data_IF_305125870167
#
_entry.id   IF_305125870167
#
_cell.length_a   1.000
_cell.length_b   1.000
_cell.length_c   1.000
_cell.angle_alpha   90.00
_cell.angle_beta   90.00
_cell.angle_gamma   90.00
#
_symmetry.space_group_name_H-M   'P 1'
#
loop_
_entity.id
_entity.type
_entity.pdbx_description
1 polymer ?
#
# COMPACT_ATOMS: atom_id res chain seq x y z
N UNK A 1 19.44 -13.57 -0.88
CA UNK A 1 19.60 -12.58 0.56
C UNK A 1 20.77 -13.17 0.29
N UNK A 2 21.80 -11.58 0.55
CA UNK A 2 23.33 -12.55 1.16
C UNK A 2 23.18 -12.15 2.41
N UNK A 3 24.08 -13.26 3.37
CA UNK A 3 23.99 -13.03 4.62
C UNK A 3 25.03 -12.26 5.32
N UNK A 4 26.10 -11.28 4.16
CA UNK A 4 26.93 -10.09 4.58
C UNK A 4 25.57 -8.61 4.96
N UNK A 5 24.44 -8.98 4.19
CA UNK A 5 23.21 -7.83 3.80
C UNK A 5 22.52 -7.68 5.32
N UNK A 6 22.71 -9.08 5.86
CA UNK A 6 21.59 -8.92 6.98
C UNK A 6 22.41 -8.40 7.94
N UNK A 7 21.05 -7.69 8.45
CA UNK A 7 21.41 -6.77 9.47
C UNK A 7 21.14 -7.61 11.18
N UNK A 8 21.95 -8.01 11.91
CA UNK A 8 21.97 -8.47 13.36
C UNK A 8 21.31 -7.59 14.36
N UNK A 9 20.24 -8.11 15.28
CA UNK A 9 20.00 -7.38 16.42
C UNK A 9 20.91 -6.55 17.34
N UNK A 10 21.79 -6.62 17.88
CA UNK A 10 23.26 -6.16 18.52
C UNK A 10 23.72 -4.85 17.32
N UNK A 11 23.51 -5.21 15.81
CA UNK A 11 24.08 -4.41 14.83
C UNK A 11 22.98 -3.09 14.85
N UNK A 12 21.73 -3.74 15.20
CA UNK A 12 20.71 -2.44 14.59
C UNK A 12 20.41 -1.66 16.09
N UNK A 13 20.80 -2.50 17.05
CA UNK A 13 21.05 -1.45 18.20
C UNK A 13 21.96 -0.53 18.39
N UNK A 14 22.89 -0.96 18.08
CA UNK A 14 24.41 -0.16 18.35
C UNK A 14 24.83 1.18 17.47
N UNK A 15 24.23 0.61 15.30
CA UNK A 15 24.64 1.40 15.00
C UNK A 15 23.34 2.37 14.18
N UNK A 16 22.29 1.86 14.37
CA UNK A 16 21.21 2.38 14.28
C UNK A 16 20.14 3.34 15.57
N UNK A 17 19.93 2.33 16.44
CA UNK A 17 18.77 2.98 17.10
C UNK A 17 19.54 3.91 18.31
N UNK A 18 20.38 3.59 18.76
CA UNK A 18 21.45 4.30 20.02
C UNK A 18 21.73 6.01 19.42
N UNK A 19 22.25 5.67 17.84
CA UNK A 19 22.65 6.38 17.21
C UNK A 19 21.63 7.91 16.68
N UNK A 20 20.87 7.39 16.19
CA UNK A 20 19.94 8.24 15.22
C UNK A 20 18.16 8.56 16.01
N UNK A 21 17.92 8.19 17.31
CA UNK A 21 17.01 8.54 17.86
C UNK A 21 17.30 8.65 19.34
N UNK A 22 17.08 10.09 19.46
CA UNK A 22 17.09 10.47 21.00
C UNK A 22 16.66 9.95 21.83
N UNK A 23 16.63 10.59 23.40
CA UNK A 23 15.94 10.07 24.27
C UNK A 23 14.66 10.22 24.50
N UNK A 24 14.52 11.38 24.47
CA UNK A 24 12.70 12.08 23.65
C UNK A 24 12.00 10.90 22.89
N UNK A 25 12.42 11.32 21.44
CA UNK A 25 12.01 10.15 20.47
C UNK A 25 11.37 8.85 21.00
N UNK A 26 12.75 8.24 21.64
CA UNK A 26 12.26 7.02 22.41
C UNK A 26 11.10 7.14 23.44
N UNK A 27 11.19 8.24 24.22
CA UNK A 27 9.76 8.19 25.36
C UNK A 27 8.81 8.46 24.70
N UNK A 28 8.98 9.18 23.44
CA UNK A 28 7.28 9.13 22.90
C UNK A 28 6.66 7.82 22.29
N UNK A 29 7.64 6.94 21.60
CA UNK A 29 7.27 5.68 21.13
C UNK A 29 7.16 4.45 21.57
N UNK A 30 7.96 4.51 23.70
CA UNK A 30 7.35 3.52 23.87
C UNK A 30 6.05 4.09 24.71
N UNK A 31 5.14 5.11 25.01
CA UNK A 31 3.72 5.51 25.08
C UNK A 31 2.96 6.06 23.91
N UNK A 32 2.14 4.69 23.74
CA UNK A 32 0.89 4.50 23.23
C UNK A 32 0.46 6.14 23.05
N UNK A 33 0.10 6.53 24.23
CA UNK A 33 -0.61 8.23 24.43
C UNK A 33 -0.01 9.28 23.73
N UNK A 34 1.29 9.28 24.48
CA UNK A 34 2.12 10.02 23.76
C UNK A 34 2.58 10.09 22.11
N UNK A 35 2.70 8.85 21.88
CA UNK A 35 2.85 8.66 20.30
C UNK A 35 1.51 9.39 19.33
N UNK A 36 0.25 8.96 19.94
CA UNK A 36 -0.74 10.04 19.38
C UNK A 36 -0.68 10.91 19.75
N UNK A 37 -0.50 11.62 20.32
CA UNK A 37 -0.91 12.95 21.01
C UNK A 37 0.42 13.92 20.00
N UNK A 38 1.54 13.03 20.10
CA UNK A 38 2.32 13.46 19.61
C UNK A 38 2.01 13.88 17.80
N UNK A 39 1.77 12.96 17.01
CA UNK A 39 1.37 12.18 15.39
C UNK A 39 -0.06 13.43 15.69
N UNK A 40 -1.16 13.33 16.28
CA UNK A 40 -1.93 14.28 16.11
C UNK A 40 -2.10 16.00 16.03
N UNK A 41 -0.74 16.28 16.83
CA UNK A 41 -0.71 17.75 16.96
C UNK A 41 0.30 17.53 14.99
N UNK A 42 0.71 16.55 14.36
CA UNK A 42 1.58 16.95 13.21
C UNK A 42 0.77 16.64 11.93
N UNK A 43 -0.59 16.38 12.14
CA UNK A 43 -1.53 16.10 10.84
C UNK A 43 -1.80 14.60 10.27
N UNK A 44 -0.92 14.05 11.43
CA UNK A 44 -0.95 12.37 11.36
C UNK A 44 -1.61 11.46 11.59
N UNK A 45 -2.85 10.96 10.87
CA UNK A 45 -4.09 10.28 11.23
C UNK A 45 -3.59 8.78 12.29
N UNK A 46 -4.35 9.35 13.62
CA UNK A 46 -4.43 8.40 14.39
C UNK A 46 -5.88 7.48 15.07
N UNK A 47 -6.07 6.63 15.55
CA UNK A 47 -7.53 6.30 15.98
C UNK A 47 -8.19 7.16 16.66
N UNK A 48 -9.15 8.06 16.89
CA UNK A 48 -9.22 8.75 17.70
C UNK A 48 -9.90 7.94 19.30
N UNK A 49 -9.18 8.68 20.41
CA UNK A 49 -9.58 8.06 21.68
C UNK A 49 -10.23 8.98 22.34
N UNK A 50 -11.40 8.28 22.44
CA UNK A 50 -12.48 8.67 23.19
C UNK A 50 -12.41 8.73 24.57
N UNK A 51 -11.89 7.66 25.82
CA UNK A 51 -11.70 7.72 26.88
C UNK A 51 -10.48 7.69 27.35
N UNK A 52 -9.69 8.39 28.53
CA UNK A 52 -8.37 7.54 29.16
C UNK A 52 -8.95 7.24 30.07
N UNK A 53 -8.88 6.40 31.07
CA UNK A 53 -9.37 6.01 32.54
C UNK A 53 -7.88 5.26 32.98
N UNK A 54 -7.09 5.95 34.30
CA UNK A 54 -5.87 6.47 34.53
C UNK A 54 -6.18 5.69 36.57
N UNK A 55 -7.29 5.95 36.94
CA UNK A 55 -7.60 5.31 38.13
C UNK A 55 -9.09 5.02 38.40
N UNK A 56 -9.20 4.02 39.61
CA UNK A 56 -10.63 3.66 40.09
C UNK A 56 -11.71 4.66 39.95
N UNK A 57 -10.68 5.62 40.68
CA UNK A 57 -12.38 6.91 40.72
C UNK A 57 -13.07 7.32 39.42
N UNK A 58 -12.06 7.08 38.41
CA UNK A 58 -12.44 8.05 36.55
C UNK A 58 -13.47 6.55 35.87
N UNK A 59 -12.86 5.46 36.70
CA UNK A 59 -13.47 4.35 36.31
C UNK A 59 -15.03 4.27 36.48
N UNK A 60 -15.05 4.04 38.09
CA UNK A 60 -16.84 4.43 38.27
C UNK A 60 -17.56 5.34 37.78
N UNK A 61 -17.04 6.65 37.54
CA UNK A 61 -17.66 8.08 36.90
C UNK A 61 -17.81 7.68 35.35
N UNK A 62 -17.48 6.50 34.69
CA UNK A 62 -17.16 6.83 33.57
C UNK A 62 -18.71 6.58 32.75
N UNK A 63 -18.73 7.66 32.31
CA UNK A 63 -20.38 7.06 31.20
C UNK A 63 -20.25 6.38 29.96
N UNK A 64 -20.29 4.84 30.25
CA UNK A 64 -20.25 3.68 29.36
C UNK A 64 -21.01 4.11 28.39
N UNK A 65 -22.41 4.33 28.49
CA UNK A 65 -23.59 4.63 27.29
C UNK A 65 -23.20 5.85 26.47
N UNK A 66 -22.40 6.90 26.47
CA UNK A 66 -21.49 8.02 25.65
C UNK A 66 -20.87 7.14 24.85
N UNK A 67 -20.62 5.81 24.78
CA UNK A 67 -19.32 5.27 23.85
C UNK A 67 -20.24 5.19 22.43
N UNK A 68 -19.46 5.39 21.50
CA UNK A 68 -20.57 4.75 20.14
C UNK A 68 -20.50 3.26 19.80
N UNK A 69 -21.27 3.05 18.80
CA UNK A 69 -21.34 1.45 18.55
C UNK A 69 -20.17 0.68 18.47
N UNK A 70 -19.44 1.13 18.01
CA UNK A 70 -17.95 0.45 18.17
C UNK A 70 -16.66 0.77 18.60
N UNK A 71 -15.72 0.36 19.16
CA UNK A 71 -14.54 0.69 19.84
C UNK A 71 -13.91 -0.83 20.19
N UNK A 72 -12.74 0.11 20.91
CA UNK A 72 -11.77 -0.81 21.42
C UNK A 72 -11.59 -0.36 22.67
N UNK A 73 -11.33 -1.00 23.83
CA UNK A 73 -11.10 -1.08 24.99
C UNK A 73 -9.31 -1.50 25.18
N UNK A 74 -8.20 -0.84 25.64
CA UNK A 74 -6.66 -1.65 25.52
C UNK A 74 -6.31 -1.01 26.56
N UNK A 75 -5.25 -1.12 27.21
CA UNK A 75 -3.79 -0.90 27.95
C UNK A 75 -2.95 -0.12 27.13
N UNK A 76 -2.57 0.86 28.03
CA UNK A 76 -1.55 1.49 27.26
C UNK A 76 0.33 0.97 26.90
N UNK A 77 0.25 -0.31 27.52
CA UNK A 77 1.40 -0.84 27.98
C UNK A 77 1.42 -2.24 27.89
N UNK A 78 0.66 -2.40 27.38
CA UNK A 78 0.18 -3.83 27.24
C UNK A 78 1.08 -4.77 26.10
N UNK A 79 1.05 -5.96 26.55
CA UNK A 79 2.03 -6.74 25.45
C UNK A 79 1.21 -8.11 24.70
N UNK A 80 1.65 -8.08 23.89
CA UNK A 80 1.30 -9.05 22.34
C UNK A 80 -0.13 -9.20 21.95
N UNK A 81 -0.88 -8.07 22.67
CA UNK A 81 -2.08 -7.96 22.19
C UNK A 81 -2.95 -7.76 22.97
N UNK A 82 -2.51 -8.62 24.01
CA UNK A 82 -3.24 -8.79 25.58
C UNK A 82 -3.97 -7.84 26.36
N UNK A 83 -5.01 -8.21 27.12
CA UNK A 83 -5.79 -7.12 27.33
C UNK A 83 -6.97 -6.11 26.29
N UNK A 84 -6.88 -6.50 25.22
CA UNK A 84 -7.58 -5.44 23.90
C UNK A 84 -8.93 -6.69 24.56
N UNK A 85 -9.95 -5.57 24.29
CA UNK A 85 -10.93 -6.35 24.32
C UNK A 85 -11.57 -5.17 22.88
N UNK A 86 -12.58 -5.73 21.56
CA UNK A 86 -12.80 -5.11 20.36
C UNK A 86 -14.35 -5.32 20.45
N UNK A 87 -14.86 -4.42 19.97
CA UNK A 87 -16.58 -3.88 19.95
C UNK A 87 -16.66 -3.82 18.63
N UNK A 88 -17.53 -4.51 18.12
CA UNK A 88 -17.75 -4.47 16.85
C UNK A 88 -19.34 -3.63 16.49
N UNK A 89 -20.72 -3.83 17.51
CA UNK A 89 -21.76 -3.44 17.15
C UNK A 89 -21.96 -3.12 18.77
N UNK A 90 -23.62 -2.35 19.24
CA UNK A 90 -24.35 -2.59 20.12
C UNK A 90 -25.12 -3.77 20.21
N UNK A 91 -25.18 -4.11 21.66
CA UNK A 91 -26.28 -5.57 21.59
C UNK A 91 -27.50 -5.35 21.77
N UNK A 92 -28.71 -5.94 22.00
CA UNK A 92 -29.77 -5.68 22.11
C UNK A 92 -30.44 -4.63 23.13
N UNK A 93 -30.26 -5.04 24.11
CA UNK A 93 -30.19 -3.76 25.43
C UNK A 93 -29.37 -2.61 25.82
N UNK A 94 -29.64 -1.43 26.78
CA UNK A 94 -28.82 -0.77 26.62
C UNK A 94 -27.54 -0.75 27.36
N UNK A 95 -26.34 -0.34 27.45
CA UNK A 95 -25.05 -1.39 28.27
C UNK A 95 -24.86 -2.21 27.81
N UNK A 96 -25.07 -3.16 26.64
CA UNK A 96 -24.63 -4.27 26.50
C UNK A 96 -24.13 -4.40 24.70
N UNK A 97 -23.06 -4.90 24.34
CA UNK A 97 -22.12 -4.69 22.98
C UNK A 97 -22.02 -6.05 22.24
N UNK A 98 -21.32 -6.12 21.53
CA UNK A 98 -21.34 -7.68 20.88
C UNK A 98 -19.67 -7.24 20.40
N UNK A 99 -18.62 -8.40 20.47
CA UNK A 99 -17.18 -8.54 20.54
C UNK A 99 -17.07 -8.75 19.27
N UNK A 100 -15.94 -8.97 18.86
CA UNK A 100 -15.46 -9.74 17.32
C UNK A 100 -15.01 -10.84 17.46
N UNK A 101 -15.57 -11.55 18.78
CA UNK A 101 -16.09 -12.95 18.72
C UNK A 101 -17.63 -13.31 18.86
N UNK A 102 -18.36 -12.15 19.04
CA UNK A 102 -19.71 -13.12 18.78
C UNK A 102 -20.03 -12.78 20.11
N UNK A 103 -19.79 -12.68 21.47
CA UNK A 103 -19.72 -12.21 22.54
C UNK A 103 -20.63 -11.27 23.43
N UNK A 104 -21.83 -11.29 24.00
CA UNK A 104 -22.25 -10.16 25.00
C UNK A 104 -21.10 -9.98 25.53
N UNK A 105 -21.11 -8.50 25.79
CA UNK A 105 -20.26 -7.79 26.62
C UNK A 105 -20.87 -6.44 26.97
N UNK A 106 -21.16 -6.38 28.59
CA UNK A 106 -21.73 -5.38 29.56
C UNK A 106 -20.84 -4.35 30.26
N UNK A 107 -21.49 -3.71 30.48
CA UNK A 107 -21.05 -2.45 31.40
C UNK A 107 -19.87 -2.87 32.32
N UNK A 108 -20.15 -4.05 33.37
CA UNK A 108 -19.81 -4.33 34.11
C UNK A 108 -18.68 -5.15 33.83
N UNK A 109 -18.42 -6.09 32.25
CA UNK A 109 -17.12 -6.56 32.08
C UNK A 109 -16.10 -5.88 31.28
N UNK A 110 -16.67 -4.56 31.25
CA UNK A 110 -16.12 -3.56 30.56
C UNK A 110 -15.20 -2.86 31.59
N UNK A 111 -15.72 -2.92 32.90
CA UNK A 111 -15.35 -1.97 34.18
C UNK A 111 -14.51 -3.01 34.91
N UNK A 112 -14.35 -4.78 34.74
CA UNK A 112 -13.86 -5.59 35.47
C UNK A 112 -12.20 -5.54 34.29
N UNK A 113 -12.64 -5.15 32.77
CA UNK A 113 -11.50 -5.32 32.02
C UNK A 113 -10.56 -4.11 32.43
N UNK A 114 -10.81 -3.20 32.45
CA UNK A 114 -10.01 -1.95 32.65
C UNK A 114 -9.50 -1.74 34.16
N UNK A 115 -10.40 -2.33 35.74
CA UNK A 115 -9.72 -2.45 36.16
C UNK A 115 -8.47 -3.59 36.17
N UNK A 116 -8.64 -4.55 35.81
CA UNK A 116 -7.66 -5.30 35.82
C UNK A 116 -6.43 -4.79 34.58
N UNK A 117 -6.73 -3.77 33.85
CA UNK A 117 -5.51 -2.82 32.99
C UNK A 117 -4.97 -2.18 34.11
N UNK A 118 -6.02 -1.59 34.94
CA UNK A 118 -5.19 -0.53 36.15
C UNK A 118 -4.33 -0.91 36.80
N UNK A 119 -4.89 -2.28 37.56
CA UNK A 119 -3.70 -3.09 38.34
C UNK A 119 -2.48 -3.75 37.89
N UNK A 120 -2.48 -3.53 36.96
CA UNK A 120 -1.07 -3.87 35.75
C UNK A 120 -1.11 -5.12 35.18
N UNK A 121 -2.37 -6.30 35.10
CA UNK A 121 -2.57 -7.58 34.61
C UNK A 121 -2.07 -7.78 33.78
N UNK A 122 -1.91 -6.66 32.41
CA UNK A 122 -1.29 -6.69 31.51
C UNK A 122 0.24 -6.26 30.88
N UNK A 123 0.39 -5.87 31.52
CA UNK A 123 1.88 -4.78 31.18
C UNK A 123 3.29 -5.47 31.49
N UNK A 124 3.65 -4.77 31.03
CA UNK A 124 5.09 -6.23 31.51
C UNK A 124 5.72 -6.39 32.53
N UNK A 125 5.69 -5.44 33.48
CA UNK A 125 6.43 -5.82 34.72
C UNK A 125 5.25 -5.61 35.78
N UNK A 126 3.79 -6.37 35.47
CA UNK A 126 2.55 -5.81 36.07
C UNK A 126 2.63 -4.72 37.00
N UNK A 127 2.86 -3.81 36.57
CA UNK A 127 2.67 -2.33 36.98
C UNK A 127 1.28 -1.62 36.74
N UNK A 128 1.32 -0.91 37.39
CA UNK A 128 0.11 -0.40 37.29
C UNK A 128 -0.20 1.04 35.90
N UNK A 129 -1.35 0.43 34.91
CA UNK A 129 -1.20 0.79 33.47
C UNK A 129 -2.18 1.89 33.54
N UNK A 130 -2.56 2.45 32.52
CA UNK A 130 -3.75 3.35 32.03
C UNK A 130 -4.44 2.73 31.14
N UNK A 131 -5.68 2.23 31.07
CA UNK A 131 -7.03 2.26 29.77
C UNK A 131 -7.51 3.27 28.98
N UNK A 132 -7.31 3.18 27.81
CA UNK A 132 -7.91 3.92 27.06
C UNK A 132 -9.17 3.49 26.01
N UNK A 133 -9.78 4.00 25.44
CA UNK A 133 -10.83 3.24 24.69
C UNK A 133 -11.20 4.48 23.36
N UNK A 134 -11.26 3.78 22.13
CA UNK A 134 -10.70 4.32 20.81
C UNK A 134 -11.08 3.56 19.64
N UNK A 135 -11.43 4.70 18.55
CA UNK A 135 -11.83 4.14 17.52
C UNK A 135 -11.28 2.95 16.78
N UNK A 136 -12.28 2.11 16.64
CA UNK A 136 -11.80 0.56 16.20
C UNK A 136 -11.50 1.20 14.48
N UNK A 137 -10.60 0.09 14.01
CA UNK A 137 -10.13 0.20 13.01
C UNK A 137 -10.80 -0.80 11.99
N UNK A 138 -11.07 -0.45 10.85
CA UNK A 138 -12.14 -1.15 9.93
C UNK A 138 -10.72 -2.11 8.94
N UNK A 139 -11.31 -3.33 8.49
CA UNK A 139 -10.50 -3.94 7.71
C UNK A 139 -10.42 -3.83 6.28
N UNK A 140 -9.80 -2.97 5.97
CA UNK A 140 -9.64 -2.60 4.44
C UNK A 140 -9.89 -3.46 3.10
N UNK A 141 -10.72 -3.50 2.00
CA UNK A 141 -11.17 -4.69 1.43
C UNK A 141 -10.04 -5.55 0.47
N UNK A 142 -8.74 -4.76 0.34
CA UNK A 142 -7.76 -5.32 -0.07
C UNK A 142 -7.09 -6.67 0.58
N UNK A 143 -7.71 -6.49 2.06
CA UNK A 143 -7.22 -7.14 3.08
C UNK A 143 -7.90 -8.31 3.24
N UNK A 144 -9.15 -7.70 3.35
CA UNK A 144 -10.29 -8.78 3.58
C UNK A 144 -10.16 -10.39 3.27
N UNK A 145 -9.26 -10.50 2.26
CA UNK A 145 -9.13 -12.27 2.21
C UNK A 145 -7.89 -12.79 2.62
N UNK A 146 -7.37 -11.69 3.15
CA UNK A 146 -5.31 -12.37 3.74
C UNK A 146 -5.32 -12.03 5.38
N UNK A 147 -6.81 -11.75 6.13
CA UNK A 147 -6.99 -11.59 7.53
C UNK A 147 -7.72 -12.98 8.39
N UNK A 148 -7.49 -13.58 9.55
CA UNK A 148 -8.41 -14.06 10.05
C UNK A 148 -8.75 -13.31 11.31
N UNK A 149 -10.02 -12.61 11.32
CA UNK A 149 -10.31 -11.88 11.86
C UNK A 149 -9.24 -10.32 12.54
N UNK A 150 -9.76 -9.66 13.45
CA UNK A 150 -8.53 -8.51 13.50
C UNK A 150 -7.91 -7.75 11.92
N UNK A 151 -7.31 -6.73 12.11
CA UNK A 151 -6.98 -5.75 10.96
C UNK A 151 -5.46 -6.11 10.77
N UNK A 152 -4.97 -6.08 9.31
CA UNK A 152 -3.86 -6.42 8.82
C UNK A 152 -2.86 -4.93 8.88
N UNK A 153 -1.66 -4.75 9.24
CA UNK A 153 -1.17 -4.28 9.37
C UNK A 153 0.05 -3.53 8.17
N UNK A 154 0.74 -2.36 7.83
CA UNK A 154 1.89 -2.42 6.90
C UNK A 154 2.81 -1.57 7.78
N UNK A 155 3.87 -2.19 7.94
CA UNK A 155 4.96 -2.23 9.00
C UNK A 155 5.49 -1.48 7.45
N UNK A 156 6.03 0.06 7.70
CA UNK A 156 6.94 0.59 7.01
C UNK A 156 8.30 1.39 7.63
N UNK A 157 9.37 0.42 7.93
CA UNK A 157 10.69 0.97 8.08
C UNK A 157 11.20 2.39 7.56
N UNK A 158 11.34 3.30 8.71
CA UNK A 158 12.15 4.44 7.92
C UNK A 158 13.76 4.66 8.51
N UNK A 159 14.40 5.15 7.46
CA UNK A 159 15.98 5.70 7.84
C UNK A 159 16.21 7.26 7.23
N UNK A 160 16.84 7.50 8.51
CA UNK A 160 17.20 9.29 7.49
C UNK A 160 16.08 9.98 6.63
N UNK A 161 14.62 9.62 7.24
CA UNK A 161 14.08 10.28 6.23
C UNK A 161 13.76 9.64 4.68
N UNK A 162 14.22 8.18 4.57
CA UNK A 162 13.90 7.26 3.50
C UNK A 162 13.40 6.23 4.38
N UNK A 163 11.85 5.83 3.40
CA UNK A 163 11.53 4.45 3.35
C UNK A 163 12.73 3.58 2.73
N UNK A 164 12.77 2.61 3.99
CA UNK A 164 13.81 1.43 3.16
C UNK A 164 12.94 0.23 2.99
N UNK A 165 12.00 -0.45 3.44
CA UNK A 165 11.58 -1.54 3.99
C UNK A 165 10.26 -1.56 3.95
N UNK A 166 9.65 -2.09 3.57
CA UNK A 166 7.84 -2.70 4.05
C UNK A 166 7.38 -3.97 3.97
N UNK A 167 6.32 -4.07 4.71
CA UNK A 167 5.70 -5.77 4.75
C UNK A 167 4.48 -5.32 5.24
N UNK A 168 3.29 -5.99 4.85
CA UNK A 168 1.98 -6.52 5.55
C UNK A 168 1.90 -7.40 6.63
N UNK A 169 1.58 -7.25 7.73
CA UNK A 169 1.42 -8.42 8.62
C UNK A 169 -0.13 -8.99 8.93
N UNK A 170 -0.15 -10.20 8.48
CA UNK A 170 -1.70 -10.59 8.27
C UNK A 170 -2.04 -11.62 9.74
N UNK A 171 -2.83 -11.60 10.66
CA UNK A 171 -4.10 -11.79 11.35
C UNK A 171 -3.78 -13.39 10.79
N UNK A 172 -3.93 -14.78 11.39
CA UNK A 172 -3.91 -15.74 11.03
C UNK A 172 -5.11 -16.51 12.24
N UNK A 173 -5.56 -18.11 12.13
CA UNK A 173 -6.03 -18.89 13.27
C UNK A 173 -5.15 -19.01 14.12
N UNK A 174 -3.41 -19.15 14.12
CA UNK A 174 -2.74 -19.39 15.14
C UNK A 174 -2.79 -18.41 15.84
N UNK A 175 -2.75 -16.72 15.26
CA UNK A 175 -2.43 -15.50 15.93
C UNK A 175 -3.45 -15.27 16.60
N UNK A 176 -4.56 -16.33 16.71
CA UNK A 176 -5.90 -15.81 17.45
C UNK A 176 -6.63 -14.45 16.62
N UNK A 177 -6.41 -13.96 15.43
CA UNK A 177 -6.57 -12.51 14.68
C UNK A 177 -5.67 -11.61 15.16
N UNK A 178 -4.45 -11.80 15.43
CA UNK A 178 -3.51 -10.62 16.17
C UNK A 178 -2.14 -10.40 15.01
N UNK A 179 -1.80 -9.49 14.45
CA UNK A 179 -0.92 -9.38 13.25
C UNK A 179 0.38 -9.09 14.36
N UNK A 180 0.72 -10.18 15.02
CA UNK A 180 1.80 -10.29 15.73
C UNK A 180 2.60 -11.90 15.01
N UNK A 181 3.69 -11.69 14.39
CA UNK A 181 5.05 -12.64 13.83
C UNK A 181 5.18 -13.63 14.71
N UNK A 182 4.98 -13.68 16.15
CA UNK A 182 5.73 -14.36 17.21
C UNK A 182 4.95 -15.30 17.39
N UNK A 183 3.13 -14.60 17.32
CA UNK A 183 1.90 -15.84 17.45
C UNK A 183 1.45 -16.10 16.46
N UNK A 184 2.47 -16.38 15.41
CA UNK A 184 1.81 -17.18 14.24
C UNK A 184 0.94 -16.58 13.32
N UNK A 185 1.17 -15.15 13.20
CA UNK A 185 1.13 -14.35 12.03
C UNK A 185 1.58 -14.37 10.69
N UNK A 186 1.15 -14.23 9.46
CA UNK A 186 1.90 -14.52 8.11
C UNK A 186 2.63 -12.85 7.79
N UNK A 187 3.14 -12.91 6.87
CA UNK A 187 3.46 -11.56 6.99
C UNK A 187 3.62 -11.72 4.77
N UNK A 188 3.61 -10.50 4.24
CA UNK A 188 3.99 -10.44 3.26
C UNK A 188 5.14 -9.06 2.57
N UNK A 189 5.76 -9.53 2.04
CA UNK A 189 6.87 -8.47 1.62
C UNK A 189 6.45 -7.28 1.09
N UNK A 190 6.60 -5.72 0.41
CA UNK A 190 5.93 -5.15 -0.02
C UNK A 190 7.28 -4.66 -0.66
N UNK A 191 7.06 -4.12 -2.02
CA UNK A 191 8.38 -3.34 -3.06
C UNK A 191 7.88 -2.23 -2.57
N UNK A 192 8.94 -1.22 -2.21
CA UNK A 192 9.00 0.35 -1.97
C UNK A 192 8.77 1.12 -2.70
N UNK A 193 8.87 0.74 -4.29
CA UNK A 193 8.89 1.00 -5.36
C UNK A 193 7.46 1.54 -5.98
N UNK A 194 6.71 0.17 -6.08
CA UNK A 194 5.42 0.05 -6.61
C UNK A 194 4.10 0.08 -5.74
N UNK A 195 4.73 -1.05 -3.99
CA UNK A 195 3.51 -1.08 -3.50
C UNK A 195 2.90 -2.33 -3.32
N UNK A 196 3.75 -2.77 -4.59
CA UNK A 196 3.36 -4.63 -5.29
C UNK A 196 3.91 -5.52 -4.19
N UNK A 197 3.04 -6.47 -3.42
CA UNK A 197 3.28 -7.68 -2.61
C UNK A 197 4.16 -8.42 -3.39
N UNK A 198 5.23 -8.67 -2.92
CA UNK A 198 6.51 -9.78 -3.49
C UNK A 198 6.21 -11.27 -2.73
N UNK A 199 6.87 -11.33 -1.00
CA UNK A 199 6.85 -12.53 -0.77
C UNK A 199 6.46 -13.10 0.40
N UNK A 200 5.39 -14.04 0.44
CA UNK A 200 4.86 -13.95 1.76
C UNK A 200 5.82 -15.21 2.61
N UNK A 201 5.72 -14.88 3.98
CA UNK A 201 6.54 -15.44 5.13
C UNK A 201 5.48 -16.22 5.93
N UNK A 202 5.26 -17.38 6.58
CA UNK A 202 4.95 -17.66 7.47
C UNK A 202 5.74 -18.49 8.49
N UNK A 203 5.97 -18.77 9.85
CA UNK A 203 7.21 -19.23 10.74
C UNK A 203 8.77 -18.87 10.31
N UNK A 204 8.75 -17.74 9.60
CA UNK A 204 10.52 -17.78 8.69
C UNK A 204 10.35 -18.04 7.84
N UNK A 205 9.36 -19.45 7.42
CA UNK A 205 9.94 -20.03 5.98
C UNK A 205 8.75 -19.65 4.88
N UNK A 206 9.00 -19.17 3.67
CA UNK A 206 8.48 -19.02 2.52
C UNK A 206 7.25 -19.73 1.85
N UNK A 207 6.02 -18.86 1.79
CA UNK A 207 5.15 -19.21 1.60
C UNK A 207 4.54 -19.03 0.60
N UNK A 208 3.48 -19.68 -0.76
CA UNK A 208 3.22 -18.68 -1.66
C UNK A 208 1.49 -18.56 -1.64
N UNK A 209 0.53 -19.07 -1.04
CA UNK A 209 -0.28 -18.61 -0.15
C UNK A 209 -0.39 -18.25 1.06
N UNK A 210 -1.86 -18.09 1.51
CA UNK A 210 -2.05 -17.40 2.70
C UNK A 210 -2.52 -18.38 3.27
N UNK A 211 -2.11 -18.74 5.37
CA UNK A 211 -2.35 -20.14 5.37
C UNK A 211 -3.90 -20.41 5.58
N UNK A 212 -4.27 -21.77 5.46
CA UNK A 212 -5.56 -22.18 5.08
C UNK A 212 -6.22 -22.34 3.87
N UNK A 213 -5.84 -21.76 3.31
CA UNK A 213 -6.52 -20.84 1.66
C UNK A 213 -5.78 -21.10 0.30
N UNK A 214 -6.39 -20.63 -0.73
CA UNK A 214 -5.49 -20.58 -2.12
C UNK A 214 -4.72 -19.21 -2.41
N UNK A 215 -5.11 -18.35 -1.71
CA UNK A 215 -4.78 -16.84 -2.06
C UNK A 215 -3.44 -16.59 -1.81
N UNK A 216 -3.18 -15.99 -3.13
CA UNK A 216 -1.49 -15.95 -3.59
C UNK A 216 -1.76 -14.76 -2.52
N UNK A 217 -0.30 -15.16 -1.90
CA UNK A 217 0.27 -13.89 -1.12
C UNK A 217 1.21 -12.50 -1.86
N UNK A 218 1.47 -12.83 -3.16
CA UNK A 218 2.18 -12.45 -4.02
C UNK A 218 1.56 -11.20 -5.21
N UNK A 219 2.12 -9.94 -5.60
CA UNK A 219 1.30 -9.98 -6.55
C UNK A 219 -0.06 -8.70 -6.50
N UNK A 220 -0.49 -8.50 -4.70
CA UNK A 220 -1.31 -7.63 -4.29
C UNK A 220 -0.65 -6.34 -4.55
N UNK A 221 -1.72 -5.64 -5.11
CA UNK A 221 -1.32 -4.16 -5.23
C UNK A 221 -1.72 -3.32 -3.62
N UNK A 222 -1.29 -2.54 -3.13
CA UNK A 222 -1.39 -1.85 -1.95
C UNK A 222 -1.91 -0.41 -2.27
N UNK A 223 -3.45 -0.24 -2.36
CA UNK A 223 -4.12 1.03 -2.78
C UNK A 223 -3.21 2.28 -1.53
N UNK A 224 -2.94 3.59 -2.34
CA UNK A 224 -2.59 4.47 -1.01
C UNK A 224 -1.24 4.96 -1.00
N UNK A 225 0.26 3.72 -1.82
CA UNK A 225 1.30 3.46 -1.42
C UNK A 225 2.39 5.06 -1.15
N UNK A 226 2.20 5.45 -2.08
CA UNK A 226 2.69 7.26 -1.69
C UNK A 226 2.50 7.89 -0.64
N UNK A 227 0.62 7.71 -0.05
CA UNK A 227 0.30 8.32 0.69
C UNK A 227 0.86 7.63 1.67
N UNK A 228 0.97 5.97 2.30
CA UNK A 228 1.65 5.16 3.14
C UNK A 228 3.35 5.65 3.06
N UNK A 229 3.84 6.01 2.38
CA UNK A 229 5.21 6.23 2.71
C UNK A 229 5.39 7.51 3.48
N UNK A 230 4.30 8.64 2.61
CA UNK A 230 4.44 9.99 3.18
C UNK A 230 4.33 9.58 5.17
N UNK A 231 3.07 9.11 4.89
CA UNK A 231 2.20 9.03 6.45
C UNK A 231 3.49 8.31 7.56
N UNK A 232 4.63 7.61 6.66
CA UNK A 232 5.09 6.97 8.00
C UNK A 232 6.78 7.84 7.75
N UNK A 233 7.08 8.82 7.17
CA UNK A 233 7.73 9.40 7.10
C UNK A 233 7.75 11.12 8.14
N UNK A 234 6.35 11.29 7.72
CA UNK A 234 5.76 12.24 8.85
C UNK A 234 5.90 12.25 10.37
N UNK A 235 5.88 10.69 10.63
CA UNK A 235 5.57 10.40 11.42
C UNK A 235 7.39 10.47 12.46
N UNK A 236 8.17 10.33 11.43
CA UNK A 236 9.43 9.63 12.03
C UNK A 236 9.66 10.86 12.66
N UNK A 237 9.17 12.33 11.52
CA UNK A 237 9.77 13.91 11.75
C UNK A 237 9.45 14.33 13.23
N UNK A 238 7.97 13.72 13.03
CA UNK A 238 6.95 14.29 14.07
C UNK A 238 7.34 14.18 15.73
N UNK A 239 7.85 12.50 15.47
CA UNK A 239 8.90 11.89 17.01
C UNK A 239 10.32 12.42 16.92
N UNK A 240 11.08 13.01 16.09
CA UNK A 240 12.38 12.79 16.12
C UNK A 240 13.00 11.65 16.19
N UNK A 241 12.62 10.57 15.35
CA UNK A 241 13.52 8.96 15.43
C UNK A 241 13.89 8.77 13.96
N UNK A 242 15.21 9.31 13.97
CA UNK A 242 15.89 8.70 12.29
C UNK A 242 15.81 7.80 12.25
N UNK A 243 15.72 6.45 13.00
CA UNK A 243 15.29 5.24 12.26
C UNK A 243 13.92 4.49 13.22
N UNK A 244 13.08 3.99 12.75
CA UNK A 244 11.87 3.99 13.30
C UNK A 244 11.31 2.74 12.23
N UNK A 245 9.81 1.98 12.82
CA UNK A 245 8.90 1.38 11.84
C UNK A 245 7.59 2.37 12.60
N UNK A 246 6.85 2.58 11.31
CA UNK A 246 5.68 2.95 11.43
C UNK A 246 4.36 1.64 11.71
N UNK A 247 3.28 1.34 12.30
CA UNK A 247 2.87 0.20 12.02
C UNK A 247 1.15 0.80 11.52
N UNK A 248 0.83 0.82 9.83
CA UNK A 248 0.02 1.77 9.49
C UNK A 248 -1.11 0.42 9.07
N UNK A 249 -2.50 0.82 9.40
CA UNK A 249 -3.68 0.80 8.11
C UNK A 249 -4.24 1.40 7.53
N UNK A 250 -4.94 1.24 7.09
CA UNK A 250 -5.65 1.72 5.72
C UNK A 250 -6.83 1.62 6.11
N UNK A 251 -7.36 2.97 6.57
CA UNK A 251 -8.91 2.99 7.47
C UNK A 251 -10.34 3.12 6.23
N UNK A 252 -10.50 2.86 5.66
CA UNK A 252 -11.89 3.01 4.15
C UNK A 252 -12.51 4.06 5.32
N UNK A 253 -12.80 5.24 4.78
CA UNK A 253 -13.89 6.85 4.97
C UNK A 253 -14.80 6.90 4.44
N UNK A 254 -16.15 7.06 4.54
CA UNK A 254 -17.13 7.57 4.04
C UNK A 254 -17.23 8.95 4.03
N UNK A 255 -17.25 9.29 2.22
CA UNK A 255 -17.20 10.46 1.69
C UNK A 255 -18.69 11.01 2.32
N UNK A 256 -18.82 12.21 2.93
CA UNK A 256 -20.30 12.60 2.86
C UNK A 256 -20.54 13.28 1.37
N UNK A 257 -21.94 13.03 1.20
CA UNK A 257 -22.15 12.98 -0.31
C UNK A 257 -22.06 14.73 -0.51
N UNK A 258 -21.84 14.63 -1.77
CA UNK A 258 -22.83 16.79 -2.54
C UNK A 258 -23.63 15.85 -3.00
N UNK A 259 -24.85 16.75 -2.92
CA UNK A 259 -26.18 16.54 -3.57
C UNK A 259 -26.31 16.00 -4.73
N UNK A 260 -27.10 14.59 -5.19
CA UNK A 260 -26.65 14.15 -6.41
C UNK A 260 -26.28 13.03 -7.32
N UNK A 261 -24.83 12.40 -6.14
CA UNK A 261 -24.56 11.37 -7.22
C UNK A 261 -24.69 10.17 -6.31
N UNK A 262 -25.07 8.87 -7.31
CA UNK A 262 -25.76 7.64 -6.92
C UNK A 262 -24.70 6.53 -6.21
N UNK A 263 -23.49 7.20 -6.26
CA UNK A 263 -22.49 6.46 -5.24
C UNK A 263 -22.02 6.74 -4.44
N UNK A 264 -21.25 6.10 -3.20
CA UNK A 264 -21.00 6.36 -1.83
C UNK A 264 -19.50 6.13 -2.28
N UNK A 265 -18.72 7.21 -2.43
CA UNK A 265 -17.32 7.22 -2.56
C UNK A 265 -16.80 6.66 -1.05
N UNK A 266 -15.72 5.49 -0.82
CA UNK A 266 -14.97 5.16 -0.21
C UNK A 266 -13.81 5.82 -0.17
N UNK A 267 -13.31 6.76 0.29
CA UNK A 267 -12.11 7.08 0.32
C UNK A 267 -10.99 6.58 1.84
N UNK A 268 -9.61 5.36 1.27
CA UNK A 268 -9.00 5.39 1.91
C UNK A 268 -7.75 6.33 2.27
N UNK A 269 -7.54 6.11 3.75
CA UNK A 269 -6.48 7.39 4.75
C UNK A 269 -5.90 6.20 5.13
N UNK A 270 -4.34 6.46 4.62
CA UNK A 270 -3.73 5.91 6.01
C UNK A 270 -3.48 6.15 7.85
N UNK A 271 -3.41 5.18 8.25
CA UNK A 271 -3.61 6.26 10.00
C UNK A 271 -2.52 4.83 10.75
N UNK A 272 -1.87 5.64 11.77
CA UNK A 272 -1.09 4.74 12.49
C UNK A 272 -1.62 4.22 13.69
N UNK A 273 -1.20 3.08 13.47
CA UNK A 273 -1.62 2.31 15.02
C UNK A 273 -0.72 2.19 16.21
N UNK A 274 0.80 2.47 15.79
CA UNK A 274 1.83 1.80 16.59
C UNK A 274 3.19 2.37 16.35
N UNK A 275 4.21 3.05 16.77
CA UNK A 275 5.66 3.22 16.13
C UNK A 275 6.56 2.63 17.47
N UNK A 276 7.40 2.39 16.58
CA UNK A 276 8.88 1.09 17.08
C UNK A 276 10.08 1.98 16.83
N UNK A 277 10.76 2.73 17.95
CA UNK A 277 11.59 2.77 18.27
C UNK A 277 12.82 2.33 17.88
N UNK A 278 12.59 0.84 17.78
CA UNK A 278 13.76 -0.83 17.95
C UNK A 278 13.03 -1.67 16.99
N UNK A 279 12.84 -1.23 15.35
CA UNK A 279 11.69 -2.42 14.51
C UNK A 279 12.42 -3.72 14.73
N UNK A 280 11.83 -4.84 14.80
CA UNK A 280 12.01 -6.40 14.92
C UNK A 280 12.69 -6.32 13.14
N UNK A 281 13.52 -7.40 13.22
CA UNK A 281 14.44 -8.06 11.83
C UNK A 281 13.73 -9.05 10.99
N UNK A 282 12.98 -9.51 10.91
CA UNK A 282 11.89 -10.40 10.55
C UNK A 282 11.60 -9.93 9.28
N UNK A 283 11.15 -8.80 8.82
CA UNK A 283 11.07 -8.20 7.52
C UNK A 283 11.65 -8.14 6.79
N UNK A 284 13.05 -8.77 6.88
CA UNK A 284 14.25 -9.15 6.37
C UNK A 284 13.79 -10.22 5.57
N UNK A 285 13.21 -11.59 6.33
CA UNK A 285 12.75 -12.59 5.82
C UNK A 285 11.81 -12.45 4.39
N UNK A 286 10.51 -11.67 4.73
CA UNK A 286 9.37 -11.32 4.16
C UNK A 286 9.90 -11.01 2.73
N UNK A 287 10.96 -9.53 2.86
CA UNK A 287 11.30 -9.23 1.73
C UNK A 287 12.46 -10.15 1.10
N UNK A 288 13.03 -11.19 1.17
CA UNK A 288 14.36 -11.95 0.85
C UNK A 288 15.22 -10.96 0.66
N UNK A 289 15.57 -10.07 1.21
CA UNK A 289 16.35 -8.34 1.13
C UNK A 289 17.09 -8.12 2.34
N UNK A 290 18.39 -8.22 2.80
CA UNK A 290 19.15 -7.36 3.84
C UNK A 290 19.05 -6.17 4.17
N UNK A 291 18.62 -5.78 5.54
CA UNK A 291 18.17 -4.39 5.97
C UNK A 291 19.64 -3.52 5.77
N UNK A 292 20.67 -4.43 6.71
CA UNK A 292 22.15 -3.78 6.32
C UNK A 292 22.81 -2.90 5.22
N UNK A 293 22.46 -4.00 4.18
CA UNK A 293 22.36 -2.92 2.32
C UNK A 293 21.60 -2.03 2.35
N UNK A 294 21.10 -1.76 2.46
CA UNK A 294 19.45 -0.75 2.51
C UNK A 294 19.68 0.49 3.79
N UNK A 295 19.96 0.16 4.86
CA UNK A 295 20.21 0.93 5.83
C UNK A 295 21.51 1.85 5.72
N UNK A 296 22.87 1.01 4.73
CA UNK A 296 23.82 1.92 4.52
C UNK A 296 23.78 2.63 3.16
N UNK A 297 23.12 1.98 2.13
CA UNK A 297 23.11 3.18 0.99
C UNK A 297 22.33 4.52 0.92
N UNK A 298 21.59 4.76 2.02
CA UNK A 298 20.84 6.26 2.47
C UNK A 298 21.48 6.78 3.70
N UNK A 299 22.28 6.08 4.10
CA UNK A 299 23.30 6.57 5.47
C UNK A 299 23.91 7.78 4.80
N UNK A 300 23.47 9.05 5.23
CA UNK A 300 24.61 10.53 5.22
C UNK A 300 23.96 11.24 3.94
N UNK A 301 22.48 10.48 3.36
CA UNK A 301 21.92 11.55 2.24
C UNK A 301 21.14 11.98 3.26
N UNK A 302 21.39 13.79 2.17
CA UNK A 302 20.73 14.69 2.86
C UNK A 302 19.19 14.95 1.80
N UNK A 303 18.25 14.52 2.67
CA UNK A 303 16.68 14.31 2.07
C UNK A 303 15.96 15.75 2.86
N UNK A 304 15.84 16.37 1.85
CA UNK A 304 15.33 18.10 1.63
C UNK A 304 14.05 17.92 1.91
N UNK A 305 12.99 16.77 1.43
CA UNK A 305 11.36 17.00 1.60
C UNK A 305 11.41 15.53 1.59
N UNK A 306 9.86 15.28 2.09
CA UNK A 306 9.10 14.11 2.39
C UNK A 306 8.86 13.51 1.14
N UNK A 307 8.43 14.10 -0.01
CA UNK A 307 8.53 13.79 -1.43
C UNK A 307 9.90 13.48 -1.93
N UNK A 308 11.25 14.15 -1.59
CA UNK A 308 12.38 13.54 -2.18
C UNK A 308 12.74 12.32 -1.36
N UNK A 309 12.60 12.32 0.25
CA UNK A 309 12.84 10.60 0.77
C UNK A 309 12.09 9.59 0.16
N UNK A 310 10.89 9.63 -0.49
CA UNK A 310 9.84 9.02 -0.70
C UNK A 310 10.39 8.19 -1.90
N UNK A 311 10.87 9.27 -3.30
CA UNK A 311 11.88 8.85 -4.18
C UNK A 311 12.98 8.84 -4.49
N UNK A 312 13.86 8.54 -3.18
CA UNK A 312 14.88 8.06 -3.47
C UNK A 312 14.77 6.62 -2.67
N UNK A 313 13.79 6.56 -2.08
CA UNK A 313 13.73 5.00 -1.73
C UNK A 313 13.04 4.54 -2.60
N UNK A 314 12.23 4.49 -3.51
CA UNK A 314 11.45 4.18 -4.55
C UNK A 314 12.77 4.01 -5.44
N UNK A 315 13.06 4.62 -6.02
CA UNK A 315 14.88 4.80 -6.84
C UNK A 315 15.69 3.49 -6.49
N UNK A 316 16.23 3.76 -5.05
CA UNK A 316 17.29 2.32 -4.69
C UNK A 316 16.81 1.39 -4.23
N UNK A 317 15.21 0.97 -4.17
CA UNK A 317 15.28 -0.11 -3.93
C UNK A 317 13.74 -0.82 -4.11
N UNK A 318 13.72 -0.64 -5.45
CA UNK A 318 12.95 -1.20 -6.68
C UNK A 318 13.70 -2.50 -6.96
N UNK A 319 12.50 -3.40 -6.50
CA UNK A 319 13.00 -5.14 -7.54
C UNK A 319 12.45 -4.34 -8.79
N UNK A 320 13.78 -4.80 -9.50
CA UNK A 320 13.70 -4.37 -11.69
C UNK A 320 12.03 -4.64 -11.83
N UNK A 321 12.06 -6.21 -11.88
CA UNK A 321 11.08 -6.91 -12.26
C UNK A 321 9.73 -6.50 -11.69
N UNK A 322 9.40 -5.49 -10.63
CA UNK A 322 8.24 -5.28 -10.18
C UNK A 322 7.98 -3.56 -10.58
N UNK A 323 8.82 -3.06 -10.71
CA UNK A 323 9.22 -1.16 -11.02
C UNK A 323 8.39 -1.44 -12.61
N UNK A 324 8.57 -2.28 -13.60
CA UNK A 324 7.84 -2.16 -14.66
C UNK A 324 6.33 -2.72 -14.35
N UNK A 325 5.80 -3.49 -13.31
CA UNK A 325 4.33 -3.66 -13.38
C UNK A 325 3.84 -3.00 -12.62
N UNK A 326 4.41 -1.99 -11.35
CA UNK A 326 4.15 -1.19 -10.96
C UNK A 326 3.63 0.58 -11.25
N UNK A 327 4.50 0.63 -12.67
CA UNK A 327 3.91 2.00 -13.46
C UNK A 327 2.60 1.95 -13.14
N UNK A 328 1.71 0.93 -13.87
CA UNK A 328 0.60 0.75 -14.38
C UNK A 328 0.53 0.55 -15.59
N UNK A 329 1.40 0.13 -15.98
CA UNK A 329 1.53 0.22 -18.01
C UNK A 329 1.42 -1.67 -18.33
N UNK A 330 0.42 -1.60 -18.71
CA UNK A 330 0.38 -2.39 -19.82
C UNK A 330 1.33 -3.32 -20.36
N UNK A 331 1.87 -4.15 -20.27
CA UNK A 331 3.21 -5.25 -20.92
C UNK A 331 2.72 -5.15 -21.95
N UNK A 332 3.55 -4.61 -23.48
CA UNK A 332 3.39 -5.15 -24.58
C UNK A 332 5.00 -6.14 -25.03
N UNK A 333 4.88 -6.93 -25.94
CA UNK A 333 5.96 -7.18 -26.84
C UNK A 333 6.30 -6.49 -28.27
N UNK A 334 7.58 -7.12 -28.74
CA UNK A 334 7.52 -6.51 -29.59
C UNK A 334 6.84 -6.83 -31.01
N UNK A 335 5.96 -7.36 -30.81
CA UNK A 335 4.74 -7.76 -31.64
C UNK A 335 3.51 -7.44 -30.45
N UNK A 336 2.47 -7.11 -30.86
CA UNK A 336 1.20 -7.06 -29.90
C UNK A 336 -0.01 -7.40 -31.22
N UNK A 337 -1.06 -8.50 -31.01
CA UNK A 337 -2.71 -7.96 -30.91
C UNK A 337 -3.39 -6.87 -31.29
N UNK A 338 -3.78 -5.84 -32.31
CA UNK A 338 -4.44 -5.02 -31.87
C UNK A 338 -6.40 -5.34 -32.07
N UNK A 339 -6.80 -4.79 -32.17
CA UNK A 339 -8.14 -4.64 -32.63
C UNK A 339 -8.71 -3.34 -32.83
N UNK A 340 -8.63 -2.84 -34.12
CA UNK A 340 -8.47 -1.55 -35.32
C UNK A 340 -10.41 -1.30 -34.96
N UNK A 341 -10.99 0.03 -35.00
CA UNK A 341 -11.96 0.01 -34.92
C UNK A 341 -12.35 1.25 -36.32
N UNK A 342 -13.23 0.61 -37.59
CA UNK A 342 -13.24 1.22 -38.42
C UNK A 342 -14.67 2.33 -37.99
N UNK A 343 -14.75 3.01 -38.94
CA UNK A 343 -15.78 4.31 -38.38
C UNK A 343 -17.47 3.94 -38.73
N UNK A 344 -17.48 3.09 -39.83
CA UNK A 344 -18.89 2.53 -40.02
C UNK A 344 -18.97 1.32 -38.88
N UNK A 345 -18.14 0.97 -37.86
CA UNK A 345 -18.59 -0.12 -36.60
C UNK A 345 -17.52 -1.41 -36.98
N UNK A 346 -17.01 -1.65 -38.21
CA UNK A 346 -16.17 -2.59 -38.21
C UNK A 346 -14.84 -2.62 -37.23
N UNK A 347 -14.64 -3.92 -37.37
CA UNK A 347 -13.77 -4.07 -36.53
C UNK A 347 -12.39 -5.41 -37.07
N UNK A 348 -10.98 -4.67 -37.27
CA UNK A 348 -9.96 -5.65 -37.74
C UNK A 348 -8.90 -6.01 -36.43
N UNK A 349 -8.67 -7.51 -36.47
CA UNK A 349 -7.71 -7.92 -35.46
C UNK A 349 -6.09 -7.98 -36.22
N UNK A 350 -5.43 -7.43 -36.04
CA UNK A 350 -3.80 -7.41 -36.56
C UNK A 350 -3.26 -7.43 -35.64
N UNK A 351 -1.87 -8.39 -36.08
CA UNK A 351 -0.41 -8.15 -35.49
C UNK A 351 0.12 -7.16 -35.58
N UNK A 352 0.22 -6.10 -34.73
CA UNK A 352 0.68 -4.90 -34.86
C UNK A 352 2.80 -5.33 -34.56
N UNK A 353 3.40 -4.15 -35.20
CA UNK A 353 4.59 -3.77 -34.92
C UNK A 353 4.75 -3.31 -34.05
N UNK A 354 5.59 -3.55 -32.46
CA UNK A 354 5.75 -2.49 -31.49
C UNK A 354 7.27 -1.27 -31.93
N UNK A 355 7.19 -0.17 -32.48
CA UNK A 355 8.27 0.48 -32.49
C UNK A 355 8.20 1.34 -31.95
N UNK A 356 9.72 1.64 -31.00
CA UNK A 356 10.02 2.56 -29.94
C UNK A 356 10.91 4.06 -30.71
N UNK A 357 11.09 3.59 -31.89
CA UNK A 357 12.22 4.40 -32.85
C UNK A 357 11.30 5.17 -33.81
N UNK A 358 9.80 4.73 -33.90
CA UNK A 358 9.21 5.64 -34.45
C UNK A 358 8.14 6.30 -33.90
N UNK A 359 8.30 7.59 -34.31
CA UNK A 359 7.55 8.82 -33.43
C UNK A 359 5.88 8.47 -33.29
N UNK A 360 5.48 7.72 -34.15
CA UNK A 360 3.97 7.98 -34.79
C UNK A 360 3.59 6.70 -35.46
N UNK A 361 2.72 6.10 -34.81
CA UNK A 361 1.98 5.10 -35.38
C UNK A 361 1.75 5.16 -37.05
N UNK A 362 1.81 3.99 -37.96
CA UNK A 362 1.45 3.83 -39.12
C UNK A 362 0.40 2.56 -39.34
N UNK A 363 -0.58 2.74 -40.31
CA UNK A 363 -1.35 1.87 -40.94
C UNK A 363 -1.34 1.17 -42.22
N UNK A 364 -1.14 0.39 -42.94
CA UNK A 364 -1.27 0.10 -44.03
C UNK A 364 -2.34 0.81 -44.63
N UNK A 365 -2.45 1.20 -46.49
CA UNK A 365 -3.12 2.21 -46.69
C UNK A 365 -4.59 1.10 -46.87
N UNK A 366 -4.48 -0.27 -47.88
CA UNK A 366 -5.59 -1.13 -47.47
C UNK A 366 -6.16 -1.47 -46.65
N UNK A 367 -5.47 -1.77 -45.69
CA UNK A 367 -6.42 -2.01 -44.33
C UNK A 367 -7.00 -0.61 -43.77
N UNK A 368 -6.88 0.34 -44.38
CA UNK A 368 -7.23 1.77 -43.89
C UNK A 368 -8.33 2.39 -44.68
N UNK A 369 -8.39 1.52 -45.72
CA UNK A 369 -9.33 1.77 -46.48
C UNK A 369 -10.75 0.87 -46.24
N UNK A 370 -9.99 0.01 -45.92
CA UNK A 370 -11.31 -1.48 -45.45
C UNK A 370 -12.25 -1.24 -44.53
N UNK A 371 -11.36 -0.52 -43.81
CA UNK A 371 -11.95 0.14 -42.28
C UNK A 371 -12.63 1.73 -41.94
N UNK A 372 -12.70 2.12 -43.30
CA UNK A 372 -13.05 3.00 -43.59
C UNK A 372 -12.40 4.61 -43.34
N UNK A 373 -11.42 4.08 -42.56
CA UNK A 373 -10.68 5.58 -42.21
C UNK A 373 -10.01 6.35 -42.80
N UNK A 374 -10.58 6.64 -44.34
CA UNK A 374 -10.01 7.59 -45.51
C UNK A 374 -10.77 8.02 -46.02
N UNK A 375 -12.19 8.25 -45.19
CA UNK A 375 -12.81 8.73 -45.12
C UNK A 375 -12.77 10.65 -45.16
N UNK A 376 -13.09 11.47 -45.84
CA UNK A 376 -12.70 13.02 -45.94
C UNK A 376 -12.99 13.56 -44.61
N UNK A 377 -13.69 12.88 -43.69
CA UNK A 377 -14.26 14.00 -42.46
C UNK A 377 -13.28 13.33 -41.26
N UNK A 378 -12.44 11.95 -41.66
CA UNK A 378 -11.74 11.82 -40.69
C UNK A 378 -10.26 11.98 -41.13
N UNK A 379 -10.19 12.56 -42.20
CA UNK A 379 -8.50 13.23 -42.57
C UNK A 379 -8.28 14.47 -41.53
N UNK A 380 -6.68 14.66 -40.81
CA UNK A 380 -6.88 15.35 -40.09
C UNK A 380 -5.93 16.52 -40.61
N UNK A 381 -4.41 15.92 -40.96
CA UNK A 381 -3.73 16.65 -42.15
C UNK A 381 -2.81 16.02 -43.32
N UNK A 382 -1.79 16.58 -43.69
CA UNK A 382 -0.88 15.46 -44.42
C UNK A 382 0.27 15.99 -43.56
N UNK A 383 1.35 15.50 -43.22
CA UNK A 383 2.91 15.36 -42.70
C UNK A 383 4.50 15.24 -43.25
N UNK A 384 5.49 15.17 -43.52
CA UNK A 384 6.39 14.66 -44.09
C UNK A 384 6.94 13.37 -43.34
N UNK A 385 6.80 12.34 -43.86
CA UNK A 385 7.74 10.98 -43.38
C UNK A 385 8.96 10.86 -43.38
N UNK A 386 10.27 10.93 -42.89
CA UNK A 386 11.37 10.12 -43.23
C UNK A 386 11.68 8.55 -42.95
N UNK A 387 11.92 8.04 -44.47
CA UNK A 387 11.81 6.30 -44.19
C UNK A 387 13.30 6.69 -44.86
N UNK A 388 13.63 5.05 -44.69
CA UNK A 388 15.07 4.59 -45.69
C UNK A 388 14.94 5.00 -46.90
N UNK A 389 13.89 5.01 -47.54
CA UNK A 389 13.79 5.69 -49.05
C UNK A 389 13.31 6.84 -49.43
N UNK A 390 13.65 7.72 -48.49
CA UNK A 390 13.56 9.51 -48.71
C UNK A 390 12.38 9.99 -48.05
N UNK A 391 11.62 11.11 -48.14
CA UNK A 391 10.84 11.95 -47.79
C UNK A 391 9.76 11.91 -48.41
N UNK A 392 9.12 11.43 -47.75
CA UNK A 392 7.35 11.15 -48.57
C UNK A 392 6.45 11.94 -47.51
N UNK A 393 5.09 12.41 -48.17
CA UNK A 393 4.18 13.45 -47.76
C UNK A 393 3.13 11.63 -47.64
N UNK A 394 2.64 12.02 -46.17
CA UNK A 394 1.36 11.06 -45.90
C UNK A 394 0.77 11.83 -45.61
N UNK A 395 -0.74 10.95 -45.39
CA UNK A 395 -2.28 10.98 -45.04
C UNK A 395 -2.36 10.65 -43.50
N UNK A 396 -2.97 11.63 -42.38
CA UNK A 396 -3.01 11.49 -40.93
C UNK A 396 -3.94 11.74 -40.63
N UNK A 397 -4.75 10.18 -40.13
CA UNK A 397 -6.07 10.09 -39.80
C UNK A 397 -6.49 9.71 -38.50
N UNK A 398 -7.68 9.96 -38.08
CA UNK A 398 -8.17 9.74 -36.61
C UNK A 398 -8.35 7.84 -36.39
N UNK A 399 -8.23 7.53 -35.37
CA UNK A 399 -7.84 5.57 -35.33
C UNK A 399 -8.38 6.13 -33.84
N UNK A 400 -9.37 4.39 -33.64
CA UNK A 400 -9.30 3.51 -31.81
C UNK A 400 -8.86 2.62 -32.39
N UNK A 401 -8.06 1.47 -31.50
CA UNK A 401 -7.73 0.47 -31.32
C UNK A 401 -7.70 -0.08 -29.73
N UNK A 402 -7.85 -1.34 -29.50
CA UNK A 402 -7.70 -2.05 -28.45
C UNK A 402 -6.17 -2.42 -28.46
N UNK A 403 -5.76 -2.17 -27.20
CA UNK A 403 -4.10 -3.17 -27.36
C UNK A 403 -3.87 -3.44 -25.90
N UNK A 404 -3.92 -4.73 -25.70
CA UNK A 404 -3.39 -5.34 -24.22
C UNK A 404 -4.18 -5.10 -22.95
N UNK A 405 -5.93 -4.78 -23.71
CA UNK A 405 -6.80 -4.33 -22.69
C UNK A 405 -7.39 -2.79 -22.85
N UNK A 406 -6.00 -1.90 -22.93
CA UNK A 406 -7.08 -0.74 -23.04
C UNK A 406 -6.78 -0.03 -24.18
N UNK A 407 -7.99 0.85 -24.29
CA UNK A 407 -8.16 1.50 -25.31
C UNK A 407 -7.34 2.60 -25.48
N UNK A 408 -7.17 2.47 -26.76
CA UNK A 408 -6.40 3.46 -27.54
C UNK A 408 -7.16 4.70 -28.72
N UNK A 409 -7.13 5.93 -28.34
CA UNK A 409 -7.36 6.81 -29.17
C UNK A 409 -6.18 7.87 -29.76
N UNK A 410 -6.45 7.76 -31.49
CA UNK A 410 -5.28 8.73 -31.26
C UNK A 410 -5.27 9.07 -32.91
N UNK A 411 -4.16 8.62 -33.76
CA UNK A 411 -4.12 9.81 -34.89
C UNK A 411 -3.05 8.47 -35.74
N UNK A 412 -3.13 8.20 -36.72
CA UNK A 412 -2.35 7.02 -37.55
C UNK A 412 -1.28 7.89 -38.57
N UNK A 413 -0.26 7.91 -39.32
CA UNK A 413 0.03 8.05 -40.92
C UNK A 413 -0.37 6.50 -41.28
N UNK A 414 -1.00 7.04 -42.64
CA UNK A 414 -0.95 6.18 -43.79
C UNK A 414 -0.20 5.79 -45.08
N UNK A 415 0.13 4.84 -44.83
CA UNK A 415 1.56 4.32 -45.43
C UNK A 415 1.36 3.16 -46.27
N UNK A 416 2.35 2.39 -47.23
CA UNK A 416 1.67 1.68 -48.23
C UNK A 416 2.69 0.51 -47.53
N UNK A 417 1.98 -0.34 -46.65
CA UNK A 417 2.82 -1.84 -46.24
C UNK A 417 2.60 -2.37 -46.40
N UNK A 418 2.40 -2.69 -47.99
CA UNK A 418 1.70 -4.22 -48.89
C UNK A 418 2.84 -4.99 -48.27
N UNK A 419 4.14 -4.90 -48.35
CA UNK A 419 5.27 -5.39 -48.88
C UNK A 419 5.83 -5.86 -47.82
N UNK A 420 5.46 -5.41 -46.36
CA UNK A 420 5.34 -5.29 -44.76
C UNK A 420 4.86 -6.13 -44.20
N UNK A 421 5.88 -7.21 -43.09
CA UNK A 421 4.86 -8.44 -42.81
C UNK A 421 3.84 -7.71 -42.02
N UNK A 422 3.64 -6.76 -41.22
CA UNK A 422 2.92 -5.86 -40.25
C UNK A 422 2.32 -4.82 -41.14
N UNK A 423 0.67 -4.98 -41.02
CA UNK A 423 0.01 -3.88 -41.61
C UNK A 423 0.12 -2.70 -40.72
N UNK A 424 -0.13 -2.72 -39.43
CA UNK A 424 0.24 -1.89 -38.51
C UNK A 424 1.58 -1.46 -37.86
N UNK A 425 1.67 -0.34 -37.24
CA UNK A 425 2.74 -0.15 -36.33
C UNK A 425 2.84 0.85 -35.54
N UNK A 426 2.86 0.54 -33.85
CA UNK A 426 2.80 1.38 -32.78
C UNK A 426 4.10 1.98 -32.35
N UNK A 427 3.75 3.40 -32.82
CA UNK A 427 4.72 4.39 -32.32
C UNK A 427 4.62 4.68 -31.00
N UNK A 428 6.18 5.45 -30.53
CA UNK A 428 6.13 6.36 -29.07
C UNK A 428 5.17 7.16 -28.50
N UNK A 429 4.41 7.59 -29.37
CA UNK A 429 3.02 8.66 -29.41
C UNK A 429 1.96 7.89 -28.10
N UNK A 430 1.83 6.68 -28.93
CA UNK A 430 0.77 5.59 -28.66
C UNK A 430 1.02 4.48 -27.30
N UNK A 431 2.49 4.77 -27.20
CA UNK A 431 2.69 3.70 -25.58
C UNK A 431 3.33 4.50 -24.51
N UNK A 432 2.77 5.46 -24.63
CA UNK A 432 3.09 6.49 -23.28
C UNK A 432 1.97 5.84 -22.23
N UNK A 433 1.53 5.02 -21.73
CA UNK A 433 0.60 3.74 -21.50
C UNK A 433 1.18 2.76 -21.28
N UNK A 434 2.24 1.91 -21.91
CA UNK A 434 2.75 0.18 -22.22
C UNK A 434 3.82 0.73 -21.88
N UNK A 435 4.69 -0.59 -21.28
CA UNK A 435 5.85 -1.35 -20.73
C UNK A 435 6.23 -2.15 -22.21
N UNK A 436 6.80 -1.57 -23.01
CA UNK A 436 7.61 -2.60 -23.92
C UNK A 436 8.92 -3.43 -23.85
N UNK A 437 8.84 -4.79 -23.95
CA UNK A 437 9.02 -5.84 -22.89
C UNK A 437 10.07 -6.43 -24.40
N UNK A 438 11.13 -6.17 -24.54
CA UNK A 438 12.15 -7.29 -25.61
C UNK A 438 12.63 -8.67 -24.94
N UNK A 439 11.81 -9.20 -25.48
CA UNK A 439 12.16 -10.93 -24.67
C UNK A 439 13.16 -11.13 -25.57
#
# INVERSE_FOLDING_TARGET
MKIRDVLGLNSRNHLYTSRYNGREGKRIANSKLLTKETLRKADVRVPQTYARIGNIEQLERFDWLSLPTDFVVKPNNGLGGQGIIVIEKQGEYAGEWVSSQGEIVTVADLKLQVADILQGRYSMDDLPDTAYIEERVAVHPVFEKYSYHGTPDIRVIVFNGVPIMSYARLPTEESGGRANLFQGAAAMGIDIATGITTYGVHHGTPIEFFPGTRRKLRGVQIPEWESILETAILASRAIGLGYMAADIVLQPVLRKQELGMRKQEVETVPMILEVNAQPGLKIQIANRAGLKERLTRVKGLKIVSVKHGIRVGQALFADPKLAEAGMGRKTVGATEEIEIWGLGGERETVKAKIDTGANMSSIDRELAKKLGLLDPDNHLYEDFFYSSLGRNKRQIVGIKYLMAGVKVKGMVSVADRSRMKHKFLVGKRDLGRFAVVVG
#
